data_IF_059488511834
#
_entry.id   IF_059488511834
#
_cell.length_a   1.000
_cell.length_b   1.000
_cell.length_c   1.000
_cell.angle_alpha   90.00
_cell.angle_beta   90.00
_cell.angle_gamma   90.00
#
_symmetry.space_group_name_H-M   'P 1'
#
loop_
_entity.id
_entity.type
_entity.pdbx_description
1 polymer ?
#
# COMPACT_ATOMS: atom_id res chain seq x y z
N UNK A 1 -3.01 -1.73 -20.42
CA UNK A 1 -1.44 -1.68 -20.45
C UNK A 1 -1.28 0.22 -20.01
N UNK A 2 -2.43 0.95 -19.57
CA UNK A 2 -2.12 2.17 -19.18
C UNK A 2 -1.37 2.59 -17.63
N UNK A 3 -1.98 1.40 -16.79
CA UNK A 3 -1.70 1.67 -15.66
C UNK A 3 -0.64 2.30 -14.88
N UNK A 4 0.99 1.06 -15.54
CA UNK A 4 2.05 1.89 -15.00
C UNK A 4 2.31 3.22 -15.32
N UNK A 5 2.06 4.05 -16.32
CA UNK A 5 2.48 5.28 -16.89
C UNK A 5 1.39 6.03 -16.31
N UNK A 6 0.81 5.88 -15.43
CA UNK A 6 -0.12 6.80 -14.25
C UNK A 6 0.49 7.15 -13.04
N UNK A 7 1.18 6.06 -12.67
CA UNK A 7 2.07 6.43 -11.76
C UNK A 7 3.71 7.43 -11.88
N UNK A 8 4.21 7.42 -13.20
CA UNK A 8 5.45 8.08 -13.63
C UNK A 8 5.51 9.33 -13.37
N UNK A 9 4.24 10.26 -13.33
CA UNK A 9 4.06 11.33 -13.23
C UNK A 9 4.01 12.30 -11.84
N UNK A 10 3.60 11.18 -10.57
CA UNK A 10 3.92 11.27 -9.10
C UNK A 10 5.38 10.97 -8.87
N UNK A 11 5.61 10.13 -9.05
CA UNK A 11 7.30 10.08 -8.89
C UNK A 11 8.38 11.23 -9.13
N UNK A 12 8.02 11.67 -11.02
CA UNK A 12 8.90 12.76 -11.19
C UNK A 12 8.40 14.05 -10.42
N UNK A 13 6.85 14.15 -9.58
CA UNK A 13 6.58 15.34 -8.97
C UNK A 13 7.43 15.55 -7.87
N UNK A 14 7.63 14.13 -7.05
CA UNK A 14 8.45 13.89 -5.87
C UNK A 14 10.20 14.23 -5.88
N UNK A 15 10.41 13.18 -7.48
CA UNK A 15 11.93 13.97 -7.92
C UNK A 15 12.10 14.96 -7.87
N UNK A 16 11.46 16.29 -8.36
CA UNK A 16 11.59 17.34 -8.30
C UNK A 16 11.20 18.13 -7.47
N UNK A 17 10.41 18.16 -6.27
CA UNK A 17 10.40 18.64 -5.25
C UNK A 17 11.20 18.66 -4.61
N UNK A 18 11.34 19.90 -3.38
CA UNK A 18 12.51 20.46 -2.54
C UNK A 18 12.66 19.06 -1.97
N UNK A 19 13.85 19.01 -1.65
CA UNK A 19 14.68 17.61 -1.06
C UNK A 19 13.97 18.22 0.80
N UNK A 20 13.67 16.80 1.08
CA UNK A 20 13.21 16.50 2.57
C UNK A 20 13.81 15.55 3.00
N UNK A 21 13.70 15.36 4.31
CA UNK A 21 14.75 14.34 4.75
C UNK A 21 14.43 12.89 4.57
N UNK A 22 13.08 12.58 4.29
CA UNK A 22 13.04 10.82 4.01
C UNK A 22 12.67 10.93 2.61
N UNK A 23 12.71 11.60 1.62
CA UNK A 23 12.26 11.84 0.05
C UNK A 23 13.12 10.18 -0.63
N UNK A 24 14.00 10.19 -0.43
CA UNK A 24 14.56 8.61 -0.98
C UNK A 24 13.54 7.57 -1.12
N UNK A 25 12.85 7.74 0.36
CA UNK A 25 12.50 6.36 1.21
C UNK A 25 11.09 6.30 0.17
N UNK A 26 10.48 7.78 0.29
CA UNK A 26 9.11 7.63 -0.41
C UNK A 26 9.28 7.47 -2.32
N UNK A 27 10.80 7.96 -2.59
CA UNK A 27 10.70 7.79 -3.82
C UNK A 27 10.79 5.99 -4.51
N UNK A 28 11.56 5.37 -3.26
CA UNK A 28 11.76 4.13 -3.61
C UNK A 28 10.04 3.18 -3.51
N UNK A 29 9.33 3.67 -2.39
CA UNK A 29 8.53 3.21 -1.77
C UNK A 29 7.43 2.98 -3.14
N UNK A 30 7.57 4.31 -4.63
CA UNK A 30 6.55 4.55 -5.72
C UNK A 30 7.61 4.02 -6.78
N UNK A 31 8.91 3.81 -6.69
CA UNK A 31 9.66 3.20 -7.61
C UNK A 31 8.85 1.34 -7.74
N UNK A 32 9.42 1.15 -6.53
CA UNK A 32 9.09 -0.51 -6.06
C UNK A 32 7.18 -0.53 -6.78
N UNK A 33 6.42 0.51 -6.01
CA UNK A 33 5.24 0.14 -6.63
C UNK A 33 4.83 -0.25 -8.24
N UNK A 34 5.48 0.72 -8.51
CA UNK A 34 5.98 1.29 -9.95
C UNK A 34 6.45 -0.36 -10.88
N UNK A 35 7.39 -0.67 -10.16
CA UNK A 35 7.75 -2.32 -10.89
C UNK A 35 6.56 -3.50 -10.60
N UNK A 36 5.89 -3.31 -9.35
CA UNK A 36 4.53 -3.79 -9.23
C UNK A 36 3.19 -3.91 -9.95
N UNK A 37 3.36 -3.30 -10.70
CA UNK A 37 2.32 -2.55 -11.64
C UNK A 37 2.91 -2.72 -12.82
N UNK A 38 3.70 -3.09 -13.39
CA UNK A 38 4.41 -3.50 -14.23
C UNK A 38 4.71 -5.13 -14.47
N UNK A 39 4.93 -5.20 -13.27
CA UNK A 39 5.08 -7.07 -13.30
C UNK A 39 3.69 -7.69 -13.60
N UNK A 40 2.75 -7.16 -12.82
CA UNK A 40 1.23 -7.43 -12.79
C UNK A 40 0.85 -7.43 -14.47
N UNK A 41 1.11 -6.37 -15.20
CA UNK A 41 0.58 -6.51 -16.77
C UNK A 41 1.27 -7.81 -17.18
N UNK A 42 1.97 -8.30 -16.52
CA UNK A 42 2.35 -9.76 -17.88
C UNK A 42 1.96 -11.26 -16.95
N UNK A 43 0.86 -11.09 -16.42
CA UNK A 43 0.15 -12.10 -15.57
C UNK A 43 0.25 -13.25 -16.26
N UNK A 44 -0.97 -12.98 -17.39
CA UNK A 44 -1.51 -13.43 -18.24
C UNK A 44 -0.70 -14.37 -19.04
N UNK A 45 1.28 -14.15 -19.10
CA UNK A 45 2.14 -14.92 -19.88
C UNK A 45 2.11 -16.13 -18.98
N UNK A 46 2.39 -15.58 -17.49
CA UNK A 46 2.92 -16.53 -16.22
C UNK A 46 2.46 -16.13 -15.14
N UNK A 47 1.96 -16.97 -14.49
CA UNK A 47 2.01 -16.52 -12.63
C UNK A 47 2.59 -16.35 -12.13
N UNK A 48 3.91 -16.70 -12.57
CA UNK A 48 5.25 -16.48 -11.76
C UNK A 48 5.14 -14.61 -11.32
N UNK A 49 4.86 -13.81 -12.83
CA UNK A 49 4.62 -12.42 -12.36
C UNK A 49 3.57 -12.30 -11.32
N UNK A 50 2.90 -12.10 -11.09
CA UNK A 50 2.14 -12.38 -9.97
C UNK A 50 2.97 -12.08 -8.43
N UNK A 51 3.53 -13.40 -8.19
CA UNK A 51 4.45 -13.90 -7.15
C UNK A 51 5.18 -12.34 -6.69
N UNK A 52 6.17 -12.53 -8.85
CA UNK A 52 7.28 -11.26 -8.68
C UNK A 52 6.33 -9.83 -8.07
N UNK A 53 5.43 -9.41 -8.89
CA UNK A 53 4.25 -8.18 -8.42
C UNK A 53 4.62 -8.13 -7.13
N UNK A 54 3.47 -9.49 -6.64
CA UNK A 54 3.54 -9.29 -4.58
C UNK A 54 4.75 -8.80 -4.16
N UNK A 55 6.03 -9.44 -4.73
CA UNK A 55 7.24 -8.66 -4.00
C UNK A 55 7.18 -7.66 -4.11
N UNK A 56 7.57 -6.84 -5.32
CA UNK A 56 7.16 -5.75 -5.52
C UNK A 56 6.87 -4.75 -4.77
N UNK A 57 5.41 -4.97 -4.42
CA UNK A 57 4.68 -4.11 -4.01
C UNK A 57 4.63 -4.49 -2.00
N UNK A 58 5.15 -6.04 -2.10
CA UNK A 58 5.74 -5.88 -0.49
C UNK A 58 6.89 -5.10 0.00
N UNK A 59 7.72 -5.16 -1.04
CA UNK A 59 8.77 -3.68 -1.32
C UNK A 59 8.43 -2.82 -0.64
N UNK A 60 7.69 -1.90 -1.62
CA UNK A 60 7.26 -0.63 -1.41
C UNK A 60 6.50 -0.98 0.22
N UNK A 61 5.42 -1.29 0.16
CA UNK A 61 4.80 -1.23 1.87
C UNK A 61 5.91 -1.09 2.55
N UNK A 62 6.97 -2.03 2.69
CA UNK A 62 7.82 -1.99 3.80
C UNK A 62 8.72 -0.28 3.54
N UNK A 63 8.95 0.17 2.83
CA UNK A 63 9.54 1.28 2.39
C UNK A 63 8.61 2.43 3.11
N UNK A 64 7.36 1.99 2.67
CA UNK A 64 6.35 2.93 3.71
C UNK A 64 6.35 3.04 4.87
N UNK A 65 6.43 1.70 5.57
CA UNK A 65 6.27 1.17 7.03
C UNK A 65 7.65 2.41 7.72
N UNK A 66 8.73 1.79 7.08
CA UNK A 66 10.40 2.63 7.06
C UNK A 66 10.16 4.41 7.46
N UNK A 67 9.30 4.62 6.21
CA UNK A 67 9.23 6.49 6.18
C UNK A 67 8.12 6.67 7.25
N UNK A 68 7.61 6.33 7.45
CA UNK A 68 6.19 6.58 8.33
C UNK A 68 6.47 6.50 9.81
N UNK A 69 7.69 4.93 10.52
CA UNK A 69 8.39 5.04 11.39
C UNK A 69 9.51 6.58 11.54
N UNK A 70 10.29 6.93 11.01
CA UNK A 70 11.16 8.04 10.94
C UNK A 70 10.48 9.09 11.16
N UNK A 71 8.84 9.36 10.26
CA UNK A 71 8.68 10.06 10.43
C UNK A 71 7.93 10.24 12.01
N UNK A 72 7.37 9.91 12.74
CA UNK A 72 6.91 9.50 14.02
C UNK A 72 8.09 9.67 15.13
N UNK A 73 9.35 9.19 14.77
CA UNK A 73 10.63 9.44 15.92
C UNK A 73 11.01 10.82 15.57
N UNK A 74 10.40 11.79 14.54
CA UNK A 74 11.08 13.22 14.19
C UNK A 74 10.06 14.13 14.85
N UNK A 75 8.85 13.17 14.93
CA UNK A 75 7.82 14.16 16.00
C UNK A 75 7.96 14.21 17.36
N UNK A 76 8.98 13.61 17.78
CA UNK A 76 9.38 12.65 19.60
C UNK A 76 8.13 11.73 19.31
N UNK A 77 7.20 11.07 18.26
CA UNK A 77 6.14 10.16 18.96
C UNK A 77 6.76 8.90 18.90
N UNK A 78 6.25 8.30 19.70
CA UNK A 78 6.15 6.61 20.33
C UNK A 78 5.01 5.68 19.36
N UNK A 79 6.17 4.60 19.62
CA UNK A 79 5.40 3.57 18.93
C UNK A 79 4.13 2.72 20.02
N UNK A 80 3.31 3.42 20.49
CA UNK A 80 2.61 2.76 21.51
C UNK A 80 0.95 1.96 20.51
N UNK A 81 0.48 0.73 21.20
CA UNK A 81 -0.33 -0.12 21.05
C UNK A 81 -1.98 1.06 21.31
N UNK A 82 -2.61 1.04 19.97
CA UNK A 82 -3.83 2.15 20.44
C UNK A 82 -5.01 0.99 19.98
N UNK A 83 -6.14 1.51 20.09
CA UNK A 83 -7.54 0.81 19.43
C UNK A 83 -7.51 0.62 17.92
N UNK A 84 -6.97 1.10 17.18
CA UNK A 84 -6.58 0.80 15.86
C UNK A 84 -6.28 -0.24 15.59
N UNK A 85 -5.52 -0.83 16.34
CA UNK A 85 -4.77 -2.20 15.93
C UNK A 85 -5.82 -3.52 15.99
N UNK A 86 -6.94 -3.44 17.37
CA UNK A 86 -7.70 -4.09 16.94
C UNK A 86 -8.90 -4.36 15.87
N UNK A 87 -8.99 -3.20 15.77
CA UNK A 87 -9.90 -2.60 13.91
C UNK A 87 -9.32 -3.67 12.92
N UNK A 88 -7.80 -2.83 12.58
CA UNK A 88 -6.59 -3.76 11.31
C UNK A 88 -6.79 -4.90 11.30
N UNK A 89 -6.76 -5.95 13.17
CA UNK A 89 -6.58 -7.16 13.09
C UNK A 89 -7.85 -7.79 12.87
N UNK A 90 -8.64 -7.32 13.21
CA UNK A 90 -10.36 -7.88 12.96
C UNK A 90 -10.72 -8.37 11.30
N UNK A 91 -9.85 -7.08 11.06
CA UNK A 91 -9.98 -6.94 9.40
C UNK A 91 -9.45 -8.16 8.40
N UNK A 92 -8.12 -7.57 8.94
CA UNK A 92 -7.16 -9.13 8.47
C UNK A 92 -7.51 -10.17 8.43
N UNK A 93 -7.78 -10.41 10.00
CA UNK A 93 -8.66 -12.31 10.15
C UNK A 93 -9.68 -12.49 9.34
N UNK A 94 -10.35 -11.40 9.33
CA UNK A 94 -12.02 -11.88 8.11
C UNK A 94 -11.60 -11.75 6.50
N UNK A 95 -10.31 -11.15 6.17
CA UNK A 95 -10.08 -11.22 4.93
C UNK A 95 -9.45 -12.72 4.65
N UNK A 96 -8.44 -13.27 5.72
CA UNK A 96 -7.72 -13.96 5.53
C UNK A 96 -8.46 -15.70 5.58
N UNK A 97 -9.69 -15.34 6.55
CA UNK A 97 -10.74 -16.29 6.33
C UNK A 97 -11.26 -16.91 5.33
N UNK A 98 -11.43 -15.74 4.42
CA UNK A 98 -12.05 -16.01 3.48
C UNK A 98 -10.83 -16.14 2.13
N UNK A 99 -10.00 -15.92 2.03
CA UNK A 99 -9.20 -15.80 1.09
C UNK A 99 -8.23 -17.65 1.27
N UNK A 100 -7.93 -17.72 2.54
CA UNK A 100 -7.64 -19.46 2.80
C UNK A 100 -7.96 -20.28 1.93
N UNK A 101 -8.83 -20.33 1.53
CA UNK A 101 -9.01 -21.76 1.75
C UNK A 101 -9.44 -21.50 -0.19
N UNK A 102 -8.69 -20.49 -0.80
CA UNK A 102 -8.96 -20.38 -2.01
C UNK A 102 -7.44 -20.26 -2.83
N UNK A 103 -6.35 -20.06 -2.06
CA UNK A 103 -4.78 -19.64 -2.10
C UNK A 103 -4.54 -21.13 -2.67
N UNK A 104 -4.41 -22.28 -2.51
CA UNK A 104 -3.67 -23.11 -2.89
C UNK A 104 -2.48 -22.54 -2.43
N UNK A 105 -0.77 -23.01 -2.91
CA UNK A 105 0.20 -22.94 -2.72
C UNK A 105 0.59 -21.16 -2.50
N UNK A 106 -0.22 -20.21 -2.54
CA UNK A 106 0.00 -18.79 -2.32
C UNK A 106 -0.59 -18.55 -1.12
N UNK A 107 -0.46 -19.11 0.02
CA UNK A 107 -1.41 -19.16 1.23
C UNK A 107 0.21 -18.46 2.09
N UNK A 108 0.95 -18.92 2.03
CA UNK A 108 2.35 -18.24 2.83
C UNK A 108 2.28 -16.76 2.53
N UNK A 109 2.71 -16.80 0.88
CA UNK A 109 3.10 -15.22 0.39
C UNK A 109 2.13 -14.42 0.79
N UNK A 110 0.87 -14.90 0.63
CA UNK A 110 -0.57 -13.82 0.65
C UNK A 110 -0.84 -13.42 2.41
N UNK A 111 -0.22 -14.38 3.00
CA UNK A 111 -0.71 -14.03 4.86
C UNK A 111 0.85 -12.87 4.72
N UNK A 112 1.93 -13.39 4.35
CA UNK A 112 2.91 -11.94 4.94
C UNK A 112 2.80 -10.84 4.37
N UNK A 113 2.49 -10.57 2.97
CA UNK A 113 1.75 -9.67 2.26
C UNK A 113 0.43 -9.25 3.22
N UNK A 114 -0.65 -9.56 3.42
CA UNK A 114 -1.22 -8.90 4.10
C UNK A 114 -1.09 -8.56 5.56
N UNK A 115 -0.24 -9.44 6.19
CA UNK A 115 0.20 -8.62 7.32
C UNK A 115 1.21 -7.60 7.54
N UNK A 116 2.20 -7.42 5.80
CA UNK A 116 2.65 -6.23 6.02
C UNK A 116 2.09 -4.91 5.43
N UNK A 117 1.06 -5.38 4.74
CA UNK A 117 0.06 -4.16 4.58
C UNK A 117 -1.04 -3.45 5.33
N UNK A 118 -1.04 -4.21 6.62
CA UNK A 118 -1.88 -3.88 7.44
C UNK A 118 -1.29 -3.39 8.65
N UNK A 119 0.37 -3.37 8.45
CA UNK A 119 1.47 -3.01 9.54
C UNK A 119 1.12 -1.63 8.57
N UNK A 120 1.80 -1.28 7.60
CA UNK A 120 1.84 -0.15 6.96
C UNK A 120 0.62 0.79 7.37
N UNK A 121 -0.96 0.05 7.05
CA UNK A 121 -2.06 0.79 7.73
C UNK A 121 -1.56 1.48 9.17
N UNK A 122 -1.22 0.24 9.70
CA UNK A 122 -1.22 0.94 11.27
C UNK A 122 -0.18 1.97 11.64
N UNK A 123 1.16 1.68 10.93
CA UNK A 123 2.27 2.93 10.93
C UNK A 123 1.38 4.01 10.64
N UNK A 124 0.80 4.27 9.83
CA UNK A 124 -0.01 5.60 9.00
C UNK A 124 -1.12 6.29 9.79
N UNK A 125 -2.05 5.07 10.83
CA UNK A 125 -2.82 5.46 11.53
C UNK A 125 -1.87 5.83 13.20
N UNK A 126 -1.05 5.41 13.52
CA UNK A 126 -0.15 5.99 14.49
C UNK A 126 0.88 7.56 14.02
N UNK A 127 1.16 7.99 13.01
CA UNK A 127 1.51 8.91 12.73
C UNK A 127 0.49 9.74 12.69
N UNK A 128 -0.66 9.56 11.82
CA UNK A 128 -2.00 10.52 12.11
C UNK A 128 -2.09 11.50 13.57
N UNK A 129 -1.59 10.86 14.33
CA UNK A 129 -1.71 11.42 15.49
C UNK A 129 -0.38 12.85 15.86
N UNK A 130 0.56 12.72 15.05
CA UNK A 130 1.33 13.63 15.28
C UNK A 130 1.33 14.60 13.79
N UNK A 131 0.33 14.83 13.21
CA UNK A 131 0.09 15.59 11.74
C UNK A 131 -0.82 16.29 12.14
N UNK A 132 -0.58 17.71 11.59
CA UNK A 132 -1.90 18.67 11.41
C UNK A 132 -2.90 18.26 10.25
N UNK A 133 -4.26 18.72 10.17
CA UNK A 133 -4.88 18.99 9.48
C UNK A 133 -4.65 19.76 8.28
N UNK A 134 -4.46 19.04 7.03
CA UNK A 134 -5.42 18.44 6.46
C UNK A 134 -4.57 17.22 5.98
N UNK A 135 -2.94 16.90 6.74
CA UNK A 135 -2.01 15.78 6.21
C UNK A 135 -1.72 14.61 6.69
N UNK A 136 -2.62 14.95 8.12
CA UNK A 136 -3.04 13.55 9.15
C UNK A 136 -4.24 12.71 8.02
N UNK A 137 -5.63 13.55 7.35
CA UNK A 137 -6.43 12.90 6.39
C UNK A 137 -5.84 12.31 5.30
N UNK A 138 -5.03 12.64 4.82
CA UNK A 138 -4.35 12.42 3.25
C UNK A 138 -3.51 10.78 3.79
N UNK A 139 -2.69 10.73 4.64
CA UNK A 139 -2.05 9.75 5.06
C UNK A 139 -3.18 8.73 5.52
N UNK A 140 -4.12 8.78 6.30
CA UNK A 140 -5.11 7.77 6.75
C UNK A 140 -5.92 7.07 5.60
N UNK A 141 -6.20 8.55 4.60
CA UNK A 141 -7.10 7.98 3.42
C UNK A 141 -6.55 7.48 2.63
N UNK A 142 -5.45 7.79 2.61
CA UNK A 142 -4.38 7.01 1.28
C UNK A 142 -3.89 5.75 1.98
N UNK A 143 -3.94 5.44 3.29
CA UNK A 143 -3.26 3.96 3.45
C UNK A 143 -4.72 3.02 3.54
N UNK A 144 -5.88 3.11 4.12
CA UNK A 144 -6.71 2.86 3.44
C UNK A 144 -7.42 2.78 2.19
N UNK A 145 -7.12 3.83 1.58
CA UNK A 145 -7.30 2.62 -0.18
C UNK A 145 -6.71 2.37 -0.44
N UNK A 146 -5.39 2.12 -0.43
CA UNK A 146 -3.74 1.21 -0.69
C UNK A 146 -4.58 -0.24 -0.46
N UNK A 147 -4.96 -0.51 1.44
CA UNK A 147 -5.30 -1.31 1.70
C UNK A 147 -6.66 -2.64 1.00
N UNK A 148 -7.71 -1.02 0.26
CA UNK A 148 -9.20 -1.30 -0.17
C UNK A 148 -8.76 -2.05 -1.97
N UNK A 149 -7.62 -1.25 -2.19
CA UNK A 149 -7.20 -1.86 -3.29
C UNK A 149 -6.63 -3.45 -3.57
N UNK A 150 -6.12 -3.45 -2.98
CA UNK A 150 -5.28 -4.89 -2.24
C UNK A 150 -6.43 -6.05 -2.02
N UNK A 151 -7.17 -5.19 -1.29
CA UNK A 151 -8.00 -6.46 -0.85
C UNK A 151 -9.22 -7.08 -2.12
N UNK A 152 -9.60 -5.86 -3.09
CA UNK A 152 -10.79 -6.31 -4.27
C UNK A 152 -9.86 -6.53 -5.28
N UNK A 153 -8.23 -6.76 -5.33
CA UNK A 153 -7.34 -7.53 -5.96
C UNK A 153 -7.51 -8.53 -5.54
N UNK A 154 -7.17 -9.03 -4.50
CA UNK A 154 -6.78 -10.55 -4.03
C UNK A 154 -8.36 -11.07 -3.64
N UNK A 155 -9.31 -10.30 -3.84
CA UNK A 155 -10.66 -10.89 -3.99
C UNK A 155 -11.13 -11.32 -4.84
N UNK A 156 -10.87 -10.53 -6.28
CA UNK A 156 -11.31 -11.05 -7.65
C UNK A 156 -10.08 -12.13 -7.91
N UNK A 157 -8.92 -12.66 -7.77
CA UNK A 157 -7.99 -13.15 -8.30
C UNK A 157 -8.59 -14.48 -7.49
N UNK A 158 -8.57 -14.67 -6.35
CA UNK A 158 -8.87 -15.94 -5.42
C UNK A 158 -10.00 -16.31 -5.08
N UNK A 159 -11.25 -15.44 -4.71
CA UNK A 159 -12.21 -15.55 -4.37
C UNK A 159 -13.35 -15.41 -5.26
N UNK A 160 -13.92 -14.45 -5.84
CA UNK A 160 -14.93 -14.12 -6.75
C UNK A 160 -14.51 -13.25 -7.83
N UNK A 161 -14.64 -13.34 -8.86
CA UNK A 161 -14.95 -12.60 -9.76
C UNK A 161 -16.07 -11.22 -9.63
N UNK A 162 -15.01 -9.90 -9.38
CA UNK A 162 -15.50 -8.78 -9.15
C UNK A 162 -15.93 -7.84 -10.31
N UNK A 163 -17.23 -7.32 -10.92
CA UNK A 163 -17.64 -6.60 -11.53
C UNK A 163 -16.12 -5.08 -11.75
N UNK A 164 -16.45 -5.08 -12.49
CA UNK A 164 -15.66 -3.95 -12.69
C UNK A 164 -14.39 -3.63 -12.00
N UNK A 165 -13.81 -4.52 -11.52
CA UNK A 165 -12.51 -5.05 -10.42
C UNK A 165 -11.69 -4.21 -10.89
N UNK A 166 -11.12 -4.23 -12.07
CA UNK A 166 -10.14 -3.24 -12.92
C UNK A 166 -10.05 -1.94 -12.59
N UNK A 167 -11.56 -1.35 -12.77
CA UNK A 167 -11.47 0.14 -12.30
C UNK A 167 -11.24 0.69 -11.01
N UNK A 168 -12.07 -0.46 -10.18
CA UNK A 168 -12.22 0.27 -8.68
C UNK A 168 -10.40 -0.02 -8.08
N UNK A 169 -10.10 -1.26 -8.42
CA UNK A 169 -8.26 -1.25 -7.97
C UNK A 169 -7.60 0.27 -8.48
N UNK A 170 -7.75 0.23 -9.70
CA UNK A 170 -6.99 1.33 -10.04
C UNK A 170 -6.96 3.06 -9.70
N UNK A 171 -8.62 3.10 -9.35
CA UNK A 171 -9.10 4.27 -8.75
C UNK A 171 -8.69 4.49 -7.48
N UNK A 172 -8.86 3.45 -6.57
CA UNK A 172 -8.14 3.23 -5.51
C UNK A 172 -6.61 3.51 -5.05
N UNK A 173 -5.97 2.40 -5.83
CA UNK A 173 -4.76 2.88 -5.79
C UNK A 173 -4.11 3.74 -6.47
N UNK A 174 -4.84 5.04 -7.27
CA UNK A 174 -4.00 5.81 -7.61
C UNK A 174 -4.14 7.32 -6.67
N UNK A 175 -5.51 6.93 -6.13
CA UNK A 175 -5.42 8.00 -4.95
C UNK A 175 -4.47 7.54 -3.73
N UNK A 176 -4.72 6.62 -3.35
CA UNK A 176 -4.06 5.92 -2.46
C UNK A 176 -2.38 6.64 -2.69
N UNK A 177 -1.87 6.42 -3.85
CA UNK A 177 -0.78 7.12 -3.87
C UNK A 177 -0.57 8.23 -3.95
N UNK A 178 -1.46 9.06 -4.53
CA UNK A 178 -1.24 10.75 -4.55
C UNK A 178 -1.97 10.97 -3.36
N UNK A 179 -2.77 10.83 -2.30
CA UNK A 179 -3.17 10.93 -0.97
C UNK A 179 -1.22 10.75 0.16
N UNK A 180 -0.75 9.89 -0.38
CA UNK A 180 0.05 9.04 0.39
C UNK A 180 1.74 10.50 0.22
N UNK A 181 1.66 10.43 -0.91
CA UNK A 181 2.60 11.67 -1.38
C UNK A 181 2.00 12.87 -1.24
N UNK A 182 1.17 12.83 -1.05
CA UNK A 182 0.39 14.70 -0.67
C UNK A 182 0.69 14.98 0.76
N UNK A 183 0.47 13.59 1.61
CA UNK A 183 0.77 13.59 3.39
C UNK A 183 2.05 13.69 3.57
N UNK A 184 3.14 13.56 2.39
CA UNK A 184 4.81 13.79 2.51
C UNK A 184 5.14 15.46 2.17
N UNK A 185 4.91 15.72 1.27
CA UNK A 185 5.35 16.67 0.45
C UNK A 185 4.50 17.98 1.14
N UNK A 186 5.37 19.05 1.23
CA UNK A 186 4.76 20.13 2.28
C UNK A 186 4.01 21.09 0.86
#
# INVERSE_FOLDING_TARGET
YLKPLLLLPLIFAVFISTSFKNKIILLAALVFSWLGDILLLFVFKDAIYFILGLVAFLTAHIFYIVLFIKEIKKANGSIQFKNGLTLIAIYLTILLLMLIPHLGGLVIPVIIYAVVISTMLYMAYLLSFYRPKPTSAYLLTGAISFILSDSILAFNKFYHPVPIAGFLIMVTYLYAQWALVKSCIK
#
